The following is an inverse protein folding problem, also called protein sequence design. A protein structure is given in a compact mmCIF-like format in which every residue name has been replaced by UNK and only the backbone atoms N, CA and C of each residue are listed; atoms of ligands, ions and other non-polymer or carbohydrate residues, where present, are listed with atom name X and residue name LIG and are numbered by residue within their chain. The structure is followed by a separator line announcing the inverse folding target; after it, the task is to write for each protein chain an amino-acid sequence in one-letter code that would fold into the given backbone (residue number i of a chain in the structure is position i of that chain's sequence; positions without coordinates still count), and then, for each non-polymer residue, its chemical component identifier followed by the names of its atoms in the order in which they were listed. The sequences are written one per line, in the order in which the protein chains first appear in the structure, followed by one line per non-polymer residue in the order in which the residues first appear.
data_IF_525138081637
#
_entry.id   IF_525138081637
#
_cell.length_a   1.000
_cell.length_b   1.000
_cell.length_c   1.000
_cell.angle_alpha   90.00
_cell.angle_beta   90.00
_cell.angle_gamma   90.00
#
_symmetry.space_group_name_H-M   'P 1'
#
loop_
_entity.id
_entity.type
_entity.pdbx_description
1 polymer ?
#
# COMPACT_ATOMS: atom_id res chain seq x y z
N UNK A 1 -7.54 -22.01 10.03
CA UNK A 1 -6.59 -20.88 10.24
C UNK A 1 -5.78 -20.60 9.22
N UNK A 2 -5.72 -19.08 9.64
CA UNK A 2 -5.55 -18.44 8.60
C UNK A 2 -3.56 -18.45 7.82
N UNK A 3 -3.36 -19.07 6.67
CA UNK A 3 -2.28 -18.72 6.20
C UNK A 3 -1.78 -17.60 6.17
N UNK A 4 -0.81 -17.16 6.22
CA UNK A 4 -0.06 -15.37 6.18
C UNK A 4 0.23 -15.67 5.02
N UNK A 5 0.83 -16.78 4.13
CA UNK A 5 1.32 -16.17 2.83
C UNK A 5 0.30 -16.55 2.03
N UNK A 6 -0.82 -17.32 2.58
CA UNK A 6 -2.31 -16.69 1.92
C UNK A 6 -2.89 -15.46 1.93
N UNK A 7 -2.85 -15.00 2.76
CA UNK A 7 -3.47 -13.53 2.92
C UNK A 7 -2.85 -12.79 2.28
N UNK A 8 -1.31 -12.87 2.04
CA UNK A 8 -0.10 -12.05 2.02
C UNK A 8 -0.34 -11.65 0.58
N UNK A 9 -0.95 -13.07 -0.24
CA UNK A 9 -1.38 -13.55 -1.94
C UNK A 9 -2.64 -12.18 -2.13
N UNK A 10 -3.68 -12.87 -1.35
CA UNK A 10 -4.69 -11.74 -1.63
C UNK A 10 -4.39 -10.61 -1.62
N UNK A 11 -3.77 -10.12 -0.80
CA UNK A 11 -3.33 -8.46 -0.89
C UNK A 11 -2.57 -8.32 -1.74
N UNK A 12 -1.75 -9.42 -2.78
CA UNK A 12 -1.22 -8.79 -4.01
C UNK A 12 -1.81 -9.04 -5.13
N UNK A 13 -2.99 -9.90 -5.17
CA UNK A 13 -3.59 -10.15 -6.15
C UNK A 13 -4.76 -8.68 -6.25
N UNK A 14 -5.29 -8.47 -4.68
CA UNK A 14 -5.87 -6.87 -4.63
C UNK A 14 -5.51 -5.75 -5.23
N UNK A 15 -4.14 -5.54 -5.07
CA UNK A 15 -3.78 -4.33 -4.94
C UNK A 15 -3.27 -4.38 -7.00
N UNK A 16 -2.62 -5.30 -7.60
CA UNK A 16 -2.96 -5.46 -9.01
C UNK A 16 -4.39 -5.02 -9.46
N UNK A 17 -5.36 -6.05 -8.96
CA UNK A 17 -6.83 -5.74 -9.71
C UNK A 17 -7.17 -4.05 -9.31
N UNK A 18 -7.11 -3.75 -8.08
CA UNK A 18 -7.24 -2.49 -8.10
C UNK A 18 -6.71 -1.69 -9.15
N UNK A 19 -5.32 -1.50 -9.27
CA UNK A 19 -4.59 -0.93 -10.08
C UNK A 19 -5.14 -0.66 -11.50
N UNK A 20 -5.48 -2.10 -12.53
CA UNK A 20 -6.21 -2.17 -13.30
C UNK A 20 -7.10 -1.51 -13.41
N UNK A 21 -8.70 -1.81 -11.89
CA UNK A 21 -9.46 -0.93 -12.01
C UNK A 21 -9.23 0.47 -12.14
N UNK A 22 -8.59 0.98 -11.43
CA UNK A 22 -8.51 2.55 -11.69
C UNK A 22 -7.98 3.29 -13.09
N UNK A 23 -6.96 2.22 -13.25
CA UNK A 23 -6.68 3.06 -14.86
C UNK A 23 -7.77 2.52 -15.99
N UNK A 24 -8.31 1.88 -15.79
CA UNK A 24 -9.52 1.06 -16.49
C UNK A 24 -10.35 2.37 -16.60
N UNK A 25 -10.72 3.21 -15.77
CA UNK A 25 -11.74 4.35 -14.73
C UNK A 25 -12.73 3.31 -13.86
N UNK A 26 -12.40 2.49 -13.74
CA UNK A 26 -13.66 1.59 -13.30
C UNK A 26 -13.85 1.74 -11.52
N UNK A 27 -14.71 2.94 -11.04
CA UNK A 27 -14.63 3.40 -9.76
C UNK A 27 -14.85 1.82 -8.58
N UNK A 28 -16.50 1.03 -9.28
CA UNK A 28 -16.70 1.05 -8.59
C UNK A 28 -15.94 -1.33 -8.19
N UNK A 29 -15.32 -1.37 -9.43
CA UNK A 29 -14.17 -2.57 -8.90
C UNK A 29 -12.90 -1.54 -8.66
N UNK A 30 -12.43 -0.87 -8.88
CA UNK A 30 -11.48 0.10 -7.30
C UNK A 30 -11.98 -0.09 -6.53
N UNK A 31 -13.12 0.65 -5.91
CA UNK A 31 -13.41 0.25 -4.32
C UNK A 31 -13.49 -0.91 -3.86
N UNK A 32 -14.14 -1.85 -4.87
CA UNK A 32 -14.27 -3.05 -4.02
C UNK A 32 -12.83 -3.89 -3.65
N UNK A 33 -11.79 -4.16 -4.41
CA UNK A 33 -10.55 -4.30 -4.30
C UNK A 33 -9.62 -3.23 -3.37
N UNK A 34 -10.03 -2.10 -3.03
CA UNK A 34 -9.27 -1.61 -2.08
C UNK A 34 -9.64 -1.85 -0.68
N UNK A 35 -11.05 -2.02 -0.71
CA UNK A 35 -11.77 -2.57 0.80
C UNK A 35 -10.93 -4.01 0.88
N UNK A 36 -10.92 -4.65 0.39
CA UNK A 36 -10.46 -6.08 0.57
C UNK A 36 -8.91 -5.54 0.69
N UNK A 37 -7.78 -4.82 0.18
CA UNK A 37 -6.54 -4.59 0.75
C UNK A 37 -6.61 -3.72 2.05
N UNK A 38 -7.31 -2.94 2.64
CA UNK A 38 -7.75 -2.48 3.69
C UNK A 38 -7.90 -3.86 4.70
N UNK A 39 -8.56 -4.41 4.89
CA UNK A 39 -9.01 -5.71 5.44
C UNK A 39 -8.04 -6.96 5.77
N UNK A 40 -6.76 -7.03 4.46
CA UNK A 40 -5.96 -7.35 4.72
C UNK A 40 -4.73 -6.47 5.34
N UNK A 41 -4.38 -5.54 5.29
CA UNK A 41 -3.62 -4.96 6.62
C UNK A 41 -4.32 -4.83 7.43
N UNK A 42 -5.30 -4.39 7.95
CA UNK A 42 -5.87 -4.73 9.79
C UNK A 42 -5.60 -6.05 9.55
N UNK A 43 -5.46 -7.05 8.98
CA UNK A 43 -5.37 -8.39 9.43
C UNK A 43 -3.94 -8.59 10.67
N UNK A 44 -3.40 -8.15 9.02
CA UNK A 44 -1.73 -7.96 9.20
C UNK A 44 -1.21 -7.57 10.35
N UNK A 45 -1.78 -5.74 10.85
CA UNK A 45 -1.68 -5.33 11.95
C UNK A 45 -1.69 -5.73 13.05
N UNK A 46 -3.26 -6.08 13.37
CA UNK A 46 -3.87 -7.23 14.39
C UNK A 46 -2.89 -8.41 15.27
N UNK A 47 -2.66 -9.02 13.78
CA UNK A 47 -1.74 -10.47 14.21
C UNK A 47 -0.49 -10.26 14.23
N UNK A 48 0.08 -8.85 14.60
CA UNK A 48 1.12 -8.54 14.21
C UNK A 48 2.20 -8.87 13.38
N UNK A 49 1.83 -9.01 11.74
CA UNK A 49 2.63 -9.81 10.89
C UNK A 49 3.05 -8.36 9.65
N UNK A 50 2.60 -7.14 10.15
CA UNK A 50 2.74 -6.17 9.48
C UNK A 50 3.94 -5.98 8.77
N UNK A 51 5.24 -6.65 9.55
CA UNK A 51 6.38 -6.27 9.42
C UNK A 51 7.31 -8.00 9.14
N UNK A 52 6.60 -8.36 8.88
CA UNK A 52 6.72 -9.80 8.29
C UNK A 52 7.55 -9.91 6.87
N UNK A 53 8.83 -10.19 6.70
CA UNK A 53 10.21 -10.73 5.67
C UNK A 53 9.00 -10.19 4.20
N UNK A 54 8.43 -11.62 3.95
CA UNK A 54 7.35 -11.96 3.06
C UNK A 54 6.62 -10.40 2.67
N UNK A 55 5.75 -9.86 3.46
CA UNK A 55 6.04 -8.32 3.20
C UNK A 55 6.20 -7.37 3.22
N UNK A 56 7.69 -7.54 3.21
CA UNK A 56 8.08 -6.40 3.56
C UNK A 56 9.32 -6.05 2.46
N UNK A 57 9.41 -7.56 1.47
CA UNK A 57 9.57 -8.00 0.14
C UNK A 57 8.35 -6.95 -0.78
N UNK A 58 7.31 -6.98 -0.44
CA UNK A 58 6.56 -6.50 -1.55
C UNK A 58 6.80 -5.17 -1.79
N UNK A 59 7.81 -4.24 -1.11
CA UNK A 59 8.69 -2.89 -1.19
C UNK A 59 8.97 -2.70 -2.40
N UNK A 60 9.61 -4.72 -3.14
CA UNK A 60 10.35 -4.11 -3.98
C UNK A 60 9.47 -5.00 -5.33
N UNK A 61 8.31 -4.95 -5.34
CA UNK A 61 7.47 -5.89 -6.17
C UNK A 61 7.22 -5.31 -7.49
N UNK A 62 7.10 -5.77 -8.65
CA UNK A 62 8.03 -4.96 -10.06
C UNK A 62 6.06 -4.27 -9.84
N UNK A 63 5.23 -4.59 -9.69
CA UNK A 63 3.92 -3.79 -9.61
C UNK A 63 3.63 -2.77 -8.91
N UNK A 64 3.86 -1.85 -9.74
CA UNK A 64 3.48 -0.22 -8.92
C UNK A 64 1.97 -0.18 -8.07
N UNK A 65 1.20 -0.86 -7.95
CA UNK A 65 0.40 -0.85 -7.04
C UNK A 65 0.23 -1.57 -5.66
N UNK A 66 1.28 -2.76 -6.32
CA UNK A 66 1.47 -3.91 -4.64
C UNK A 66 2.53 -2.69 -4.18
N UNK A 67 2.94 -1.91 -4.54
CA UNK A 67 4.66 -1.27 -3.98
C UNK A 67 3.61 -0.13 -3.19
N UNK A 68 3.04 0.47 -3.88
CA UNK A 68 2.18 1.61 -3.49
C UNK A 68 1.70 1.22 -1.92
N UNK A 69 0.90 0.41 -2.06
CA UNK A 69 -0.66 -0.09 -0.82
C UNK A 69 0.83 -0.78 0.33
N UNK A 70 1.30 -1.48 -0.35
CA UNK A 70 2.56 -1.91 0.75
C UNK A 70 3.23 -1.20 1.45
N UNK A 71 4.06 0.07 0.73
CA UNK A 71 4.47 1.56 1.36
C UNK A 71 3.55 2.19 2.47
N UNK A 72 2.11 2.41 1.80
CA UNK A 72 1.60 2.89 2.26
C UNK A 72 0.90 2.40 3.63
N UNK A 73 0.84 0.81 3.94
CA UNK A 73 0.66 -0.04 4.81
C UNK A 73 1.94 0.03 6.20
N UNK A 74 3.38 -0.08 5.91
CA UNK A 74 4.19 0.23 6.22
C UNK A 74 4.84 1.48 6.92
N UNK A 75 4.14 2.79 6.21
CA UNK A 75 4.70 4.07 6.11
C UNK A 75 3.92 4.25 7.84
N UNK A 76 2.71 3.81 8.09
CA UNK A 76 2.27 4.16 10.24
C UNK A 76 2.94 3.30 10.41
N UNK A 77 3.66 1.81 10.26
CA UNK A 77 4.82 1.60 10.58
C UNK A 77 6.63 1.94 11.30
N UNK A 78 6.63 3.24 10.42
CA UNK A 78 7.90 4.27 10.71
C UNK A 78 8.73 3.45 9.94
N UNK A 79 8.66 2.70 9.03
CA UNK A 79 9.61 2.15 8.02
C UNK A 79 10.37 3.17 6.92
N UNK A 80 11.85 3.09 7.02
CA UNK A 80 11.93 4.50 6.38
C UNK A 80 11.69 3.77 4.91
N UNK A 81 12.01 2.34 4.40
CA UNK A 81 12.24 1.89 3.29
C UNK A 81 10.41 2.27 2.71
N UNK A 82 9.73 2.24 3.44
CA UNK A 82 7.99 2.43 2.44
C UNK A 82 8.16 4.16 1.80
N UNK A 83 8.53 4.95 2.98
CA UNK A 83 8.63 6.57 2.42
C UNK A 83 9.77 7.03 1.08
N UNK A 84 10.54 5.82 1.16
CA UNK A 84 11.77 5.68 -0.39
C UNK A 84 11.28 5.11 -1.20
N UNK A 85 10.10 4.35 -0.98
CA UNK A 85 9.70 3.49 -1.85
C UNK A 85 8.24 4.72 -2.18
N UNK A 86 7.92 5.32 -1.58
CA UNK A 86 6.66 6.51 -2.59
C UNK A 86 7.50 7.09 -2.69
N UNK A 87 8.63 7.83 -2.35
CA UNK A 87 9.07 8.66 -3.22
C UNK A 87 9.30 8.22 -4.17
N UNK A 88 10.40 7.32 -4.65
CA UNK A 88 10.54 6.73 -6.04
C UNK A 88 9.21 6.32 -6.82
N UNK A 89 7.93 6.02 -6.38
CA UNK A 89 6.65 6.30 -7.27
C UNK A 89 6.09 7.56 -7.15
N UNK A 90 6.23 8.70 -7.21
CA UNK A 90 6.07 9.64 -7.50
C UNK A 90 6.39 10.04 -8.59
N UNK A 91 8.02 9.41 -9.39
CA UNK A 91 8.17 9.84 -10.80
C UNK A 91 7.58 9.30 -11.81
N UNK A 92 6.29 8.08 -11.44
CA UNK A 92 5.43 7.64 -12.22
C UNK A 92 4.31 8.48 -12.78
N UNK A 93 3.86 8.67 -13.90
CA UNK A 93 3.29 8.81 -14.23
C UNK A 93 1.89 8.31 -13.90
N UNK A 94 0.49 9.25 -13.80
CA UNK A 94 -0.66 8.54 -14.32
C UNK A 94 -1.36 8.54 -12.42
N UNK A 95 -2.02 8.15 -12.04
CA UNK A 95 -3.18 7.82 -10.82
C UNK A 95 -2.09 7.13 -9.87
N UNK A 96 -1.28 6.01 -9.65
CA UNK A 96 0.00 5.70 -8.97
C UNK A 96 0.77 7.10 -8.36
N UNK A 97 1.67 8.05 -9.24
CA UNK A 97 2.21 8.86 -8.84
C UNK A 97 1.74 9.92 -7.81
N UNK A 98 0.26 10.36 -8.83
CA UNK A 98 -0.39 11.13 -7.87
C UNK A 98 -0.63 10.89 -6.68
N UNK A 99 -0.98 9.68 -6.70
CA UNK A 99 -1.66 8.92 -5.19
C UNK A 99 -0.54 8.95 -4.37
N UNK A 100 0.71 8.54 -4.76
CA UNK A 100 2.25 8.74 -4.11
C UNK A 100 2.36 10.03 -3.27
N UNK A 101 2.32 10.82 -4.37
CA UNK A 101 2.73 12.48 -3.75
C UNK A 101 1.81 13.06 -2.85
N UNK A 102 0.12 12.73 -2.80
CA UNK A 102 -0.73 12.95 -1.76
C UNK A 102 -0.64 12.04 -0.52
N UNK A 103 -0.19 11.11 -0.29
CA UNK A 103 -0.22 9.87 0.26
C UNK A 103 1.17 10.94 1.19
N UNK A 104 2.38 10.88 0.74
CA UNK A 104 3.28 11.86 1.12
C UNK A 104 3.14 13.03 1.93
N UNK A 105 2.53 13.81 0.80
CA UNK A 105 1.98 15.17 1.96
C UNK A 105 0.94 14.95 2.83
N UNK A 106 0.37 13.98 3.23
CA UNK A 106 -0.84 13.83 4.41
C UNK A 106 0.06 12.87 5.63
N UNK A 107 1.07 12.72 5.13
CA UNK A 107 1.87 11.79 6.07
C UNK A 107 2.77 13.20 6.61
N UNK A 108 3.54 14.42 6.29
CA UNK A 108 4.01 14.76 6.35
C UNK A 108 3.60 15.71 7.08
N UNK A 109 2.38 15.96 6.58
CA UNK A 109 1.13 17.06 7.58
C UNK A 109 0.80 16.27 8.85
N UNK A 110 0.29 14.98 8.79
CA UNK A 110 0.32 14.52 10.03
C UNK A 110 1.25 14.24 11.22
N UNK A 111 2.62 14.36 10.47
CA UNK A 111 3.61 14.31 11.55
C UNK A 111 3.96 15.87 12.19
N UNK A 112 3.85 16.84 11.09
CA UNK A 112 3.92 18.17 11.83
C UNK A 112 2.82 18.45 12.89
N UNK A 113 1.60 18.14 12.55
CA UNK A 113 0.64 18.56 13.69
C UNK A 113 0.77 17.51 14.82
N UNK A 114 1.56 16.54 14.98
CA UNK A 114 1.49 15.25 16.20
C UNK A 114 3.03 15.62 16.53
N UNK A 115 3.63 16.87 16.31
CA UNK A 115 5.08 17.12 16.70
C UNK A 115 4.53 18.65 17.27
N UNK A 116 3.37 19.24 17.76
CA UNK A 116 3.14 20.63 17.78
C UNK A 116 2.78 20.95 19.26
#
# INVERSE_FOLDING_TARGET
MSDINAIILEFVDASINNGIAQENGNSNQANKFYRVIQKKIKWLNEHGEICNPIFLKLLHHENDYVRYYTACALLHAKNNDALDTLLALTEKKGLVGFSSKMTIKEYKEAFLLSNK
#
